data_IF_283562669049
#
_entry.id   IF_283562669049
#
_cell.length_a   1.000
_cell.length_b   1.000
_cell.length_c   1.000
_cell.angle_alpha   90.00
_cell.angle_beta   90.00
_cell.angle_gamma   90.00
#
_symmetry.space_group_name_H-M   'P 1'
#
loop_
_entity.id
_entity.type
_entity.pdbx_description
1 polymer ?
#
# COMPACT_ATOMS: atom_id res chain seq x y z
N UNK A 1 -18.19 -27.63 40.18
CA UNK A 1 -18.79 -28.42 38.85
C UNK A 1 -19.07 -27.53 38.12
N UNK A 2 -18.67 -26.72 37.38
CA UNK A 2 -19.08 -25.59 36.68
C UNK A 2 -18.69 -26.22 35.15
N UNK A 3 -19.88 -27.43 34.77
CA UNK A 3 -19.72 -27.40 33.20
C UNK A 3 -20.11 -26.40 31.94
N UNK A 4 -18.53 -25.93 31.45
CA UNK A 4 -18.60 -24.88 30.93
C UNK A 4 -19.13 -26.02 29.06
N UNK A 5 -20.58 -25.39 28.74
CA UNK A 5 -21.32 -26.33 27.74
C UNK A 5 -20.17 -25.29 26.70
N UNK A 6 -20.08 -26.59 25.80
CA UNK A 6 -19.05 -25.75 24.68
C UNK A 6 -18.85 -24.88 23.76
N UNK A 7 -17.91 -24.22 23.51
CA UNK A 7 -17.52 -23.16 22.78
C UNK A 7 -17.24 -23.76 21.32
N UNK A 8 -18.05 -23.50 20.05
CA UNK A 8 -17.55 -23.74 18.82
C UNK A 8 -17.44 -22.96 17.95
N UNK A 9 -16.00 -22.31 17.09
CA UNK A 9 -15.88 -21.53 16.68
C UNK A 9 -15.87 -22.18 14.98
N UNK A 10 -16.21 -21.34 14.18
CA UNK A 10 -16.41 -21.78 12.32
C UNK A 10 -15.45 -20.48 12.30
N UNK A 11 -14.35 -20.47 12.11
CA UNK A 11 -13.48 -20.01 11.21
C UNK A 11 -13.76 -19.47 9.78
N UNK A 12 -14.62 -18.52 9.36
CA UNK A 12 -14.88 -18.51 7.79
C UNK A 12 -13.84 -17.06 7.57
N UNK A 13 -12.52 -17.53 7.20
CA UNK A 13 -11.33 -16.47 6.99
C UNK A 13 -11.67 -16.60 5.16
N UNK A 14 -12.16 -15.60 5.05
CA UNK A 14 -11.89 -14.78 3.48
C UNK A 14 -11.03 -14.24 3.71
N UNK A 15 -9.67 -14.43 3.26
CA UNK A 15 -8.54 -13.73 2.73
C UNK A 15 -8.98 -12.92 1.06
N UNK A 16 -9.72 -11.56 1.28
CA UNK A 16 -10.03 -11.02 0.34
C UNK A 16 -8.45 -11.03 -0.30
N UNK A 17 -7.69 -11.85 -0.71
CA UNK A 17 -6.53 -11.25 -2.02
C UNK A 17 -6.99 -10.09 -2.78
N UNK A 18 -6.96 -8.65 -1.98
CA UNK A 18 -7.24 -7.55 -3.23
C UNK A 18 -5.97 -8.13 -4.07
N UNK A 19 -6.29 -8.16 -5.18
CA UNK A 19 -5.00 -8.19 -6.24
C UNK A 19 -3.77 -7.29 -6.15
N UNK A 20 -2.62 -7.91 -5.47
CA UNK A 20 -1.68 -6.92 -5.20
C UNK A 20 -0.66 -6.97 -6.53
N UNK A 21 -0.03 -5.89 -6.33
CA UNK A 21 0.71 -4.79 -7.66
C UNK A 21 1.42 -6.71 -8.16
N UNK A 22 0.53 -7.15 -9.68
CA UNK A 22 1.23 -8.03 -10.04
C UNK A 22 2.87 -8.06 -10.77
N UNK A 23 3.36 -6.96 -10.92
CA UNK A 23 4.17 -6.24 -11.36
C UNK A 23 4.60 -4.82 -11.05
N UNK A 24 6.00 -4.72 -10.39
CA UNK A 24 6.11 -3.37 -9.94
C UNK A 24 7.06 -2.91 -11.12
N UNK A 25 6.70 -1.70 -11.50
CA UNK A 25 7.27 -0.71 -12.48
C UNK A 25 7.32 0.37 -12.19
N UNK A 26 8.36 1.22 -12.64
CA UNK A 26 8.16 2.86 -12.62
C UNK A 26 8.53 3.13 -14.00
N UNK A 27 8.46 4.62 -14.03
CA UNK A 27 8.96 5.27 -15.48
C UNK A 27 10.34 6.15 -15.10
N UNK A 28 11.45 5.76 -16.00
CA UNK A 28 12.44 6.47 -16.09
C UNK A 28 12.88 7.66 -17.10
N UNK A 29 13.22 8.49 -16.42
CA UNK A 29 13.36 9.71 -17.30
C UNK A 29 14.58 10.50 -17.36
N UNK A 30 15.31 10.67 -18.14
CA UNK A 30 17.11 11.00 -18.60
C UNK A 30 17.20 11.91 -18.65
N UNK A 31 16.23 13.21 -18.71
CA UNK A 31 16.44 14.98 -18.43
C UNK A 31 16.48 15.02 -19.80
N UNK A 32 16.08 14.51 -21.07
CA UNK A 32 15.97 15.30 -22.53
C UNK A 32 14.72 14.82 -22.99
N UNK A 33 13.58 15.67 -22.81
CA UNK A 33 12.33 15.63 -23.35
C UNK A 33 11.64 14.66 -23.07
N UNK A 34 11.87 14.12 -21.90
CA UNK A 34 11.15 12.56 -21.53
C UNK A 34 10.05 13.87 -20.65
N UNK A 35 8.56 13.41 -20.71
CA UNK A 35 7.53 13.61 -19.77
C UNK A 35 6.66 12.40 -20.32
N UNK A 36 5.14 12.69 -19.14
CA UNK A 36 3.79 12.72 -19.48
C UNK A 36 3.19 12.94 -19.42
N UNK A 37 2.03 13.53 -20.28
CA UNK A 37 1.24 14.49 -20.66
C UNK A 37 -0.04 13.74 -20.02
N UNK A 38 -0.85 14.44 -19.25
CA UNK A 38 -2.24 14.27 -18.31
C UNK A 38 -3.27 15.17 -18.18
N UNK A 39 -2.56 16.05 -19.67
CA UNK A 39 -4.13 16.83 -19.89
C UNK A 39 -5.35 16.76 -19.23
N UNK A 40 -5.81 15.55 -19.43
CA UNK A 40 -7.45 15.40 -18.75
C UNK A 40 -7.89 15.88 -17.91
N UNK A 41 -6.91 15.30 -16.68
CA UNK A 41 -7.00 15.51 -15.34
C UNK A 41 -7.43 17.15 -15.14
N UNK A 42 -7.16 17.99 -15.81
CA UNK A 42 -7.67 19.57 -15.91
C UNK A 42 -8.99 19.66 -15.84
N UNK A 43 -9.62 18.86 -16.65
CA UNK A 43 -11.38 18.84 -16.20
C UNK A 43 -11.81 18.70 -14.74
N UNK A 44 -11.13 17.42 -14.34
CA UNK A 44 -11.58 17.06 -12.65
C UNK A 44 -11.15 18.27 -12.08
N UNK A 45 -9.78 18.80 -11.92
CA UNK A 45 -9.30 20.08 -11.47
C UNK A 45 -9.28 21.31 -11.75
N UNK A 46 -10.36 21.35 -12.43
CA UNK A 46 -10.82 23.14 -12.79
C UNK A 46 -11.80 23.96 -11.57
N UNK A 47 -11.37 24.30 -11.21
CA UNK A 47 -11.53 25.49 -9.85
C UNK A 47 -11.55 24.88 -8.63
N UNK A 48 -10.52 24.05 -8.65
CA UNK A 48 -9.97 23.53 -7.46
C UNK A 48 -9.38 24.76 -6.72
N UNK A 49 -9.76 24.52 -5.33
CA UNK A 49 -9.28 25.92 -4.54
C UNK A 49 -8.39 25.26 -3.28
N UNK A 50 -8.57 24.05 -2.85
CA UNK A 50 -8.14 22.97 -2.30
C UNK A 50 -7.10 21.81 -3.19
N UNK A 51 -6.11 21.70 -2.58
CA UNK A 51 -5.98 20.06 -3.81
C UNK A 51 -4.17 19.93 -3.32
N UNK A 52 -3.82 18.61 -3.78
CA UNK A 52 -2.89 18.11 -2.86
C UNK A 52 -2.17 16.95 -3.95
N UNK A 53 -0.75 16.75 -4.52
CA UNK A 53 -0.43 15.57 -5.13
C UNK A 53 0.81 15.19 -4.40
N UNK A 54 1.05 14.00 -4.50
CA UNK A 54 1.38 13.44 -4.41
C UNK A 54 2.33 11.96 -5.26
N UNK A 55 3.74 11.81 -5.11
CA UNK A 55 4.61 11.44 -5.66
C UNK A 55 6.08 10.51 -5.40
N UNK A 56 6.29 9.15 -5.75
CA UNK A 56 7.90 9.17 -5.26
C UNK A 56 8.64 9.09 -6.38
N UNK A 57 9.63 9.68 -6.17
CA UNK A 57 11.08 9.87 -7.00
C UNK A 57 12.31 9.48 -6.38
N UNK A 58 13.01 8.43 -7.38
CA UNK A 58 14.39 8.26 -7.45
C UNK A 58 14.93 9.53 -7.95
N UNK A 59 16.15 10.27 -7.70
CA UNK A 59 16.30 11.67 -8.49
C UNK A 59 18.05 11.26 -8.64
N UNK A 60 18.30 11.46 -9.93
CA UNK A 60 19.76 11.51 -10.09
C UNK A 60 19.94 13.07 -10.12
N UNK A 61 19.85 13.81 -9.42
CA UNK A 61 20.25 15.11 -9.02
C UNK A 61 21.29 15.65 -9.75
N UNK A 62 22.54 15.09 -9.97
CA UNK A 62 23.99 15.61 -10.69
C UNK A 62 23.83 15.73 -12.07
N UNK A 63 22.43 15.06 -12.54
CA UNK A 63 21.96 14.95 -14.27
C UNK A 63 20.84 15.60 -14.70
N UNK A 64 20.75 16.51 -13.41
CA UNK A 64 19.48 17.29 -14.12
C UNK A 64 20.20 18.63 -14.85
N UNK A 65 19.48 18.99 -15.95
CA UNK A 65 19.87 19.85 -17.06
C UNK A 65 19.94 21.25 -16.52
N UNK A 66 18.98 21.82 -15.59
CA UNK A 66 19.08 22.88 -15.31
C UNK A 66 19.06 22.99 -13.69
N UNK A 67 19.48 24.41 -13.21
CA UNK A 67 19.63 24.64 -11.57
C UNK A 67 18.53 23.94 -10.82
N UNK A 68 16.62 23.88 -11.45
CA UNK A 68 15.55 23.82 -10.52
C UNK A 68 15.40 22.64 -12.03
N UNK A 69 14.21 21.60 -11.83
CA UNK A 69 13.90 20.43 -12.16
C UNK A 69 12.80 20.48 -11.76
N UNK A 70 11.23 20.22 -12.98
CA UNK A 70 9.93 20.11 -12.03
C UNK A 70 9.99 18.27 -12.40
N UNK A 71 9.21 17.77 -11.59
CA UNK A 71 8.39 16.68 -11.61
C UNK A 71 6.79 16.80 -11.76
N UNK A 72 5.99 17.75 -11.45
CA UNK A 72 4.66 18.07 -11.76
C UNK A 72 4.93 19.45 -12.34
N UNK A 73 4.38 19.48 -13.44
CA UNK A 73 4.53 21.09 -13.99
C UNK A 73 3.35 20.96 -14.16
N UNK A 74 2.38 22.21 -14.44
CA UNK A 74 1.22 22.80 -14.36
C UNK A 74 1.56 24.19 -14.82
N UNK A 75 0.76 23.92 -16.13
CA UNK A 75 1.10 25.50 -17.05
C UNK A 75 -0.53 25.95 -18.26
N UNK A 76 -0.79 26.94 -17.82
CA UNK A 76 -1.71 27.49 -19.05
C UNK A 76 -1.78 26.49 -20.07
N UNK A 77 -2.40 26.89 -20.97
CA UNK A 77 -2.92 26.32 -22.44
C UNK A 77 -1.89 27.14 -23.27
N UNK A 78 -1.26 28.42 -22.86
CA UNK A 78 -0.17 28.94 -23.33
C UNK A 78 1.20 28.83 -23.08
N UNK A 79 1.43 28.17 -21.89
CA UNK A 79 2.54 27.52 -21.73
C UNK A 79 2.75 28.65 -20.46
N UNK A 80 2.17 29.00 -20.18
CA UNK A 80 2.59 30.21 -18.89
C UNK A 80 2.51 29.52 -17.31
N UNK A 81 3.18 29.87 -16.34
CA UNK A 81 3.72 28.72 -15.11
C UNK A 81 2.28 28.71 -14.54
N UNK A 82 1.91 27.97 -13.87
CA UNK A 82 0.62 28.11 -12.55
C UNK A 82 1.13 27.69 -11.54
N UNK A 83 1.37 26.61 -10.91
CA UNK A 83 2.41 25.69 -10.27
C UNK A 83 3.21 24.44 -10.89
N UNK A 84 4.70 24.44 -10.37
CA UNK A 84 5.44 23.82 -10.66
C UNK A 84 6.19 23.07 -9.20
N UNK A 85 6.68 21.86 -9.18
CA UNK A 85 6.93 21.15 -8.19
C UNK A 85 7.76 20.48 -8.94
N UNK A 86 9.14 20.87 -7.83
CA UNK A 86 10.20 20.38 -8.24
C UNK A 86 11.49 20.02 -7.04
N UNK A 87 12.61 19.78 -8.03
CA UNK A 87 13.97 19.44 -6.96
C UNK A 87 14.89 20.97 -7.45
N UNK A 88 15.56 21.08 -6.72
CA UNK A 88 17.31 21.72 -6.67
C UNK A 88 18.10 20.94 -7.27
N UNK A 89 18.72 21.06 -8.45
CA UNK A 89 20.05 20.39 -8.97
C UNK A 89 21.62 21.04 -7.35
N UNK A 90 21.80 21.35 -7.11
CA UNK A 90 23.18 22.30 -5.95
C UNK A 90 22.42 20.78 -4.73
N UNK A 91 20.76 21.14 -4.41
CA UNK A 91 20.73 20.88 -2.99
C UNK A 91 19.99 19.53 -2.84
N UNK A 92 19.63 19.28 -3.58
CA UNK A 92 18.08 18.13 -4.00
C UNK A 92 16.94 18.76 -3.15
N UNK A 93 17.18 20.09 -2.57
CA UNK A 93 16.25 20.57 -2.18
C UNK A 93 14.93 20.60 -2.76
N UNK A 94 13.67 20.05 -2.26
CA UNK A 94 12.26 20.55 -3.05
C UNK A 94 12.16 21.28 -2.98
N UNK A 95 11.17 21.82 -4.44
CA UNK A 95 11.16 23.35 -4.64
C UNK A 95 9.45 23.85 -4.97
N UNK A 96 8.64 24.58 -5.29
CA UNK A 96 7.72 25.28 -5.59
C UNK A 96 7.56 26.33 -6.03
N UNK A 97 7.20 26.54 -7.41
CA UNK A 97 7.30 27.96 -8.08
C UNK A 97 5.62 27.98 -8.82
N UNK A 98 5.17 28.75 -8.77
CA UNK A 98 3.54 29.40 -8.27
C UNK A 98 2.99 30.06 -9.56
N UNK A 99 4.07 30.75 -10.64
CA UNK A 99 3.74 31.78 -11.55
C UNK A 99 3.38 33.44 -11.23
N UNK A 100 3.08 33.04 -9.66
CA UNK A 100 2.71 34.80 -9.85
C UNK A 100 3.67 35.40 -9.25
N UNK A 101 4.91 35.07 -8.68
CA UNK A 101 5.82 36.26 -8.02
C UNK A 101 7.48 36.21 -8.91
N UNK A 102 7.16 35.40 -10.28
CA UNK A 102 8.46 34.42 -11.41
C UNK A 102 9.27 34.41 -10.56
N UNK A 103 9.29 33.67 -9.05
CA UNK A 103 10.24 33.61 -8.08
C UNK A 103 10.26 32.21 -7.68
N UNK A 104 10.88 31.53 -7.38
CA UNK A 104 10.83 30.09 -6.45
C UNK A 104 9.98 30.69 -5.21
N UNK A 105 9.12 30.12 -4.87
CA UNK A 105 8.16 30.43 -3.58
C UNK A 105 8.76 29.72 -2.34
N UNK A 106 8.87 28.40 -2.54
CA UNK A 106 9.60 27.28 -1.74
C UNK A 106 11.25 27.16 -2.58
N UNK A 107 11.71 27.07 -1.55
CA UNK A 107 12.89 25.67 -0.89
C UNK A 107 13.01 25.53 0.27
N UNK A 108 13.44 23.98 -0.13
CA UNK A 108 12.97 23.35 1.11
C UNK A 108 14.50 23.44 2.15
N UNK A 109 13.89 22.79 3.47
CA UNK A 109 15.22 22.79 4.44
C UNK A 109 16.29 21.76 4.26
N UNK A 110 15.76 20.72 3.75
CA UNK A 110 16.33 19.45 3.60
C UNK A 110 16.13 18.95 2.56
N UNK A 111 17.20 18.27 1.47
CA UNK A 111 17.78 17.39 0.47
C UNK A 111 16.59 16.29 0.30
N UNK A 112 16.38 16.29 -1.02
CA UNK A 112 16.22 14.94 -1.36
C UNK A 112 17.59 13.41 -1.21
N UNK A 113 17.22 12.52 -0.84
CA UNK A 113 18.76 11.75 -0.82
C UNK A 113 19.06 11.58 -2.64
N UNK A 114 19.64 11.82 -2.93
CA UNK A 114 20.05 11.31 -4.53
C UNK A 114 20.26 9.83 -4.47
N UNK A 115 19.84 8.86 -5.67
CA UNK A 115 19.46 7.86 -5.81
C UNK A 115 19.08 6.74 -4.94
N UNK A 116 18.28 7.48 -3.98
CA UNK A 116 16.91 6.77 -3.37
C UNK A 116 15.91 7.16 -3.76
N UNK A 117 14.65 6.32 -3.10
CA UNK A 117 12.96 6.83 -3.34
C UNK A 117 12.98 7.61 -1.71
N UNK A 118 12.65 8.91 -2.71
CA UNK A 118 11.85 9.91 -1.57
C UNK A 118 10.43 10.21 -2.27
N UNK A 119 9.92 10.43 -1.06
CA UNK A 119 8.16 10.91 -1.49
C UNK A 119 8.31 11.95 -1.02
N UNK A 120 7.55 12.91 -1.64
CA UNK A 120 7.26 14.11 -2.31
C UNK A 120 5.50 14.65 -1.87
N UNK A 121 5.30 15.40 -1.59
CA UNK A 121 3.87 15.87 -1.11
C UNK A 121 3.89 17.39 -0.85
N UNK A 122 2.89 17.89 -2.11
CA UNK A 122 2.54 19.43 -2.04
C UNK A 122 0.66 19.23 -1.70
N UNK A 123 0.78 20.14 -0.79
CA UNK A 123 -0.87 20.13 0.02
C UNK A 123 -0.96 21.37 -0.11
N UNK A 124 -2.18 22.30 -0.81
CA UNK A 124 -2.63 23.47 -0.27
C UNK A 124 -4.01 23.24 -0.08
N UNK A 125 -4.08 24.24 1.36
CA UNK A 125 -5.18 24.12 1.85
C UNK A 125 -5.88 26.08 2.06
N UNK A 126 -7.03 26.36 2.12
CA UNK A 126 -7.09 27.76 2.01
C UNK A 126 -6.11 29.01 1.56
N UNK A 127 -5.21 28.40 0.00
CA UNK A 127 -4.34 29.63 0.31
C UNK A 127 -3.18 29.60 0.10
N UNK A 128 -2.80 28.60 1.73
CA UNK A 128 -2.01 28.24 2.00
C UNK A 128 -1.47 27.30 1.24
N UNK A 129 -0.05 26.81 0.56
CA UNK A 129 0.78 25.70 -0.13
C UNK A 129 1.67 25.41 1.16
N UNK A 130 2.23 23.91 1.26
CA UNK A 130 2.83 23.40 1.87
C UNK A 130 3.65 22.15 1.19
N UNK A 131 5.22 22.03 1.30
CA UNK A 131 5.79 20.88 0.66
C UNK A 131 6.58 19.89 2.01
N UNK A 132 5.92 18.55 1.75
CA UNK A 132 6.93 17.88 2.29
C UNK A 132 7.67 16.79 1.71
N UNK A 133 8.98 16.34 2.38
CA UNK A 133 9.37 15.76 2.06
C UNK A 133 9.51 14.09 2.82
N UNK A 134 9.71 13.21 2.63
CA UNK A 134 9.60 11.78 3.81
C UNK A 134 9.03 11.97 4.76
N UNK A 135 7.62 13.02 4.64
CA UNK A 135 6.39 12.75 5.66
C UNK A 135 6.91 14.32 6.43
N UNK A 136 7.46 14.79 5.93
CA UNK A 136 8.32 15.70 6.78
C UNK A 136 7.77 17.78 5.95
N UNK A 137 7.35 18.67 6.68
CA UNK A 137 7.06 19.94 5.79
C UNK A 137 8.56 20.23 5.84
N UNK A 138 8.64 21.24 4.68
CA UNK A 138 9.60 22.04 3.82
C UNK A 138 9.84 22.40 4.16
N UNK A 139 8.70 23.82 4.29
CA UNK A 139 7.95 25.09 4.26
C UNK A 139 7.05 25.35 3.28
N UNK A 140 6.15 26.49 3.47
CA UNK A 140 5.03 26.98 3.43
C UNK A 140 5.45 28.11 2.52
N UNK A 141 4.08 28.29 1.60
CA UNK A 141 3.85 29.71 0.84
C UNK A 141 2.52 30.19 0.57
N UNK A 142 1.98 31.29 0.03
CA UNK A 142 1.23 31.73 0.13
C UNK A 142 0.63 31.47 -1.77
N UNK A 143 -0.10 30.56 -2.11
CA UNK A 143 -1.01 30.24 -3.10
C UNK A 143 -1.05 30.95 -4.36
N UNK A 144 -0.65 31.26 -5.40
CA UNK A 144 -1.15 32.68 -6.08
C UNK A 144 -1.51 32.13 -7.66
N UNK A 145 -2.22 31.20 -7.55
CA UNK A 145 -2.65 30.43 -9.35
C UNK A 145 -3.96 29.94 -8.89
N UNK A 146 -4.75 29.76 -10.38
CA UNK A 146 -6.18 29.02 -10.30
C UNK A 146 -5.84 27.96 -11.71
N UNK A 147 -6.92 26.95 -11.44
CA UNK A 147 -6.70 25.45 -12.41
C UNK A 147 -8.03 26.09 -13.15
N UNK A 148 -7.79 25.30 -14.72
CA UNK A 148 -8.82 25.61 -15.69
C UNK A 148 -8.45 24.29 -16.27
N UNK A 149 -9.52 23.83 -16.99
CA UNK A 149 -9.35 22.45 -17.90
C UNK A 149 -8.75 22.86 -18.90
N UNK A 150 -8.19 23.90 -19.32
CA UNK A 150 -6.98 23.94 -20.20
C UNK A 150 -6.08 23.73 -19.92
N UNK A 151 -5.73 24.10 -18.40
CA UNK A 151 -4.08 23.69 -17.93
C UNK A 151 -3.64 22.43 -18.60
N UNK A 152 -2.24 22.46 -19.18
CA UNK A 152 -1.35 21.66 -19.50
C UNK A 152 -0.74 20.47 -17.95
N UNK A 153 -0.96 19.47 -18.06
CA UNK A 153 -0.41 18.62 -16.87
C UNK A 153 0.56 17.61 -17.33
N UNK A 154 1.45 17.85 -16.64
CA UNK A 154 3.03 17.13 -17.70
C UNK A 154 4.43 16.42 -15.92
N UNK A 155 3.95 15.27 -16.41
CA UNK A 155 5.06 14.71 -15.02
C UNK A 155 6.27 14.68 -16.11
N UNK A 156 7.40 14.89 -15.23
CA UNK A 156 9.07 14.80 -15.58
C UNK A 156 9.17 16.54 -15.95
N UNK A 157 8.93 17.56 -16.22
CA UNK A 157 9.26 18.85 -16.80
C UNK A 157 7.83 19.42 -16.83
N UNK A 158 8.08 20.49 -17.34
CA UNK A 158 7.39 22.30 -17.44
C UNK A 158 7.41 22.32 -18.79
N UNK A 159 6.04 22.98 -19.46
CA UNK A 159 6.04 23.79 -20.79
C UNK A 159 6.58 24.99 -20.79
N UNK A 160 7.10 25.47 -20.92
CA UNK A 160 7.67 27.07 -21.55
C UNK A 160 7.17 27.22 -22.72
N UNK A 161 5.94 27.87 -22.99
CA UNK A 161 4.90 28.07 -24.21
C UNK A 161 4.51 26.67 -24.68
N UNK A 162 5.41 25.49 -26.08
CA UNK A 162 5.42 24.65 -26.53
C UNK A 162 6.08 23.46 -25.89
N UNK A 163 7.03 23.92 -26.01
CA UNK A 163 8.37 23.07 -25.44
C UNK A 163 8.48 22.75 -24.35
N UNK A 164 9.01 21.29 -23.82
CA UNK A 164 9.24 21.06 -22.48
C UNK A 164 10.78 21.39 -22.36
N UNK A 165 11.13 21.82 -20.70
CA UNK A 165 12.23 22.28 -20.33
C UNK A 165 12.29 22.01 -18.66
N UNK A 166 13.16 22.37 -18.18
CA UNK A 166 13.49 21.80 -16.88
C UNK A 166 13.35 20.60 -16.37
N UNK A 167 13.42 19.34 -17.24
CA UNK A 167 13.43 18.03 -17.42
C UNK A 167 14.02 17.12 -15.59
N UNK A 168 13.01 16.03 -15.72
CA UNK A 168 13.29 15.63 -14.61
C UNK A 168 14.45 14.54 -15.25
N UNK A 169 15.48 14.06 -14.23
CA UNK A 169 16.56 12.77 -14.51
C UNK A 169 16.40 11.97 -13.46
N UNK A 170 15.71 10.92 -13.38
CA UNK A 170 15.40 9.70 -12.32
C UNK A 170 14.05 9.13 -12.22
N UNK A 171 13.58 7.91 -11.60
CA UNK A 171 12.62 7.32 -11.44
C UNK A 171 11.36 8.34 -10.94
N UNK A 172 10.43 7.95 -11.37
CA UNK A 172 9.02 8.41 -10.29
C UNK A 172 8.27 7.23 -10.35
N UNK A 173 7.31 7.28 -9.77
CA UNK A 173 6.31 5.99 -9.42
C UNK A 173 5.12 6.90 -8.30
N UNK A 174 4.07 5.97 -8.40
CA UNK A 174 2.97 6.27 -7.64
C UNK A 174 2.42 7.92 -7.45
N UNK A 175 1.98 8.28 -8.55
CA UNK A 175 1.86 9.65 -8.57
C UNK A 175 0.06 9.70 -8.25
N UNK A 176 -0.17 10.54 -7.14
CA UNK A 176 -1.69 11.10 -7.00
C UNK A 176 -2.04 12.37 -7.17
N UNK A 177 -3.21 13.09 -7.16
CA UNK A 177 -3.64 13.87 -7.27
C UNK A 177 -5.44 14.09 -6.58
N UNK A 178 -5.08 15.03 -6.12
CA UNK A 178 -6.59 15.24 -4.99
C UNK A 178 -6.98 16.44 -5.28
N UNK A 179 -8.45 16.88 -5.33
CA UNK A 179 -9.49 17.63 -5.54
C UNK A 179 -9.67 17.93 -4.00
N UNK A 180 -8.71 18.21 -2.82
CA UNK A 180 -8.76 18.70 -1.79
C UNK A 180 -7.34 18.48 -0.62
N UNK A 181 -7.08 18.82 -0.16
CA UNK A 181 -5.92 18.98 0.81
C UNK A 181 -5.65 17.86 1.55
N UNK A 182 -4.77 17.49 1.22
CA UNK A 182 -3.99 16.36 2.61
C UNK A 182 -3.51 16.66 4.27
N UNK A 183 -4.10 16.14 5.17
CA UNK A 183 -3.31 16.86 6.47
C UNK A 183 -2.13 16.54 6.66
N UNK A 184 -0.75 16.89 7.71
CA UNK A 184 0.41 15.76 7.69
C UNK A 184 -0.25 14.88 8.34
N UNK A 185 -0.90 14.06 9.05
CA UNK A 185 -1.10 12.92 9.16
C UNK A 185 -1.64 12.10 8.57
N UNK A 186 -2.21 12.31 7.16
CA UNK A 186 -2.28 11.68 6.15
C UNK A 186 -0.94 11.39 5.09
N UNK A 187 -0.52 12.80 4.86
CA UNK A 187 1.10 12.71 4.52
C UNK A 187 2.05 11.61 5.07
N UNK A 188 1.85 11.78 6.30
CA UNK A 188 2.80 10.76 7.15
C UNK A 188 2.66 9.14 7.02
N UNK A 189 0.94 9.26 6.60
CA UNK A 189 0.90 7.66 6.29
C UNK A 189 0.76 7.10 5.10
N UNK A 190 0.76 8.22 4.21
CA UNK A 190 1.49 8.02 2.92
C UNK A 190 2.74 7.65 2.42
N UNK A 191 3.34 8.10 3.41
CA UNK A 191 5.00 7.80 3.56
C UNK A 191 5.35 6.96 3.66
N UNK A 192 3.99 6.54 4.84
CA UNK A 192 4.72 4.54 5.73
C UNK A 192 5.75 4.35 5.99
N UNK A 193 6.63 5.15 6.11
CA UNK A 193 8.51 5.05 7.01
C UNK A 193 9.03 4.59 5.53
N UNK A 194 8.62 4.93 4.25
CA UNK A 194 9.72 5.01 2.89
C UNK A 194 9.13 3.25 2.26
N UNK A 195 7.79 3.05 2.91
CA UNK A 195 7.13 2.19 1.89
C UNK A 195 6.00 2.60 1.12
N UNK A 196 5.42 2.07 -0.13
CA UNK A 196 4.33 3.32 -0.09
C UNK A 196 2.61 2.77 0.21
N UNK A 197 2.21 3.36 0.26
CA UNK A 197 0.86 3.14 0.74
C UNK A 197 0.06 3.35 -0.61
N UNK A 198 -1.05 2.92 -0.88
CA UNK A 198 -2.14 2.98 -1.92
C UNK A 198 -3.18 4.17 -1.67
N UNK A 199 -2.90 5.19 -2.51
CA UNK A 199 -3.96 6.46 -2.82
C UNK A 199 -5.04 6.03 -3.02
N UNK A 200 -5.15 4.73 -3.31
CA UNK A 200 -7.28 4.44 -3.74
C UNK A 200 -7.93 3.88 -2.57
N UNK A 201 -7.67 3.78 -1.43
CA UNK A 201 -7.96 3.11 0.04
C UNK A 201 -7.64 3.78 1.01
N UNK A 202 -8.53 4.19 1.93
CA UNK A 202 -8.07 4.67 3.15
C UNK A 202 -7.48 3.62 4.07
N UNK A 203 -6.43 3.99 4.59
CA UNK A 203 -5.88 3.00 5.49
C UNK A 203 -5.18 3.35 6.89
N UNK A 204 -5.39 3.37 7.44
CA UNK A 204 -4.68 3.91 9.17
C UNK A 204 -5.12 5.43 9.18
N UNK A 205 -3.97 6.81 9.16
CA UNK A 205 -4.72 8.14 8.99
C UNK A 205 -4.64 8.45 8.02
N UNK A 206 -4.34 7.35 6.74
CA UNK A 206 -4.94 8.53 5.53
C UNK A 206 -6.58 8.02 4.89
N UNK A 207 -6.85 8.95 5.05
CA UNK A 207 -9.08 9.02 4.89
C UNK A 207 -9.47 9.58 3.91
N UNK A 208 -8.48 10.69 2.36
CA UNK A 208 -8.51 11.21 1.38
C UNK A 208 -8.86 10.62 0.11
N UNK A 209 -9.44 9.36 0.22
CA UNK A 209 -9.02 8.46 -1.01
C UNK A 209 -10.77 7.93 -1.48
N UNK A 210 -11.50 9.46 -1.71
CA UNK A 210 -12.57 9.95 -2.01
C UNK A 210 -12.37 10.90 -3.06
N UNK A 211 -11.35 11.72 -2.39
CA UNK A 211 -10.87 13.11 -3.38
C UNK A 211 -10.02 13.01 -4.34
N UNK A 212 -9.77 11.97 -4.72
CA UNK A 212 -8.97 11.37 -5.44
C UNK A 212 -8.89 11.92 -7.07
N UNK A 213 -8.74 12.23 -7.87
CA UNK A 213 -8.89 12.65 -9.19
C UNK A 213 -7.88 12.24 -10.06
N UNK A 214 -6.67 11.72 -9.96
CA UNK A 214 -5.88 11.22 -11.19
C UNK A 214 -4.62 10.31 -10.02
N UNK A 215 -4.66 8.70 -10.38
CA UNK A 215 -3.65 8.03 -9.50
C UNK A 215 -3.32 7.37 -10.82
N UNK A 216 -1.85 7.58 -10.89
CA UNK A 216 -0.87 6.60 -11.76
C UNK A 216 0.20 5.58 -10.64
N UNK A 217 -0.57 4.10 -11.11
CA UNK A 217 0.50 3.56 -10.30
C UNK A 217 1.94 3.08 -11.34
N UNK A 218 1.93 3.82 -12.41
CA UNK A 218 3.47 3.47 -13.87
C UNK A 218 3.56 2.01 -13.36
N UNK A 219 2.90 1.02 -13.30
CA UNK A 219 2.99 -0.56 -13.14
C UNK A 219 2.71 -1.68 -14.65
N UNK A 220 2.58 -0.69 -15.97
CA UNK A 220 1.95 -1.05 -16.99
C UNK A 220 3.55 -2.22 -17.54
N UNK A 221 4.14 -1.59 -17.26
CA UNK A 221 5.23 -2.05 -17.56
C UNK A 221 5.94 -2.37 -18.76
N UNK A 222 5.25 -1.55 -19.92
CA UNK A 222 5.52 -1.58 -21.23
C UNK A 222 4.51 -0.34 -22.14
N UNK A 223 4.61 -0.43 -23.40
CA UNK A 223 3.82 0.54 -24.11
C UNK A 223 4.23 2.22 -23.77
N UNK A 224 3.21 3.33 -24.02
CA UNK A 224 3.07 4.35 -24.13
C UNK A 224 2.32 5.42 -23.48
N UNK A 225 1.74 4.72 -22.44
CA UNK A 225 0.39 4.73 -21.73
C UNK A 225 0.71 4.81 -20.13
N UNK A 226 0.22 5.55 -19.10
CA UNK A 226 -0.08 4.92 -17.82
C UNK A 226 -1.74 5.29 -17.53
N UNK A 227 -2.32 4.09 -16.91
CA UNK A 227 -3.86 4.01 -16.64
C UNK A 227 -3.57 5.02 -15.47
N UNK A 228 -4.88 5.60 -15.51
CA UNK A 228 -5.63 6.24 -14.17
C UNK A 228 -6.31 4.59 -13.55
N UNK A 229 -5.55 5.07 -12.12
CA UNK A 229 -6.76 3.82 -11.29
C UNK A 229 -7.87 4.32 -10.53
N UNK A 230 -8.25 5.43 -11.08
CA UNK A 230 -9.64 6.07 -10.37
C UNK A 230 -10.48 5.84 -11.55
N UNK A 231 -12.03 6.30 -11.13
CA UNK A 231 -12.42 5.84 -12.17
C UNK A 231 -12.82 7.29 -13.06
N UNK A 232 -11.87 8.07 -12.66
CA UNK A 232 -12.23 9.55 -13.69
C UNK A 232 -11.45 9.25 -15.09
N UNK A 233 -11.05 8.07 -15.44
CA UNK A 233 -10.32 7.42 -16.89
C UNK A 233 -9.23 9.22 -17.30
N UNK A 234 -8.73 9.45 -16.12
CA UNK A 234 -7.45 10.67 -16.51
C UNK A 234 -6.01 9.50 -17.41
N UNK A 235 -5.93 8.68 -17.98
CA UNK A 235 -4.85 8.46 -18.88
C UNK A 235 -4.02 9.28 -19.16
N UNK A 236 -2.53 8.67 -18.88
CA UNK A 236 -1.24 9.74 -19.09
C UNK A 236 -0.69 9.46 -21.10
N UNK A 237 -0.02 9.63 -21.43
CA UNK A 237 0.53 9.48 -22.63
C UNK A 237 2.24 9.68 -22.48
N UNK A 238 3.06 8.72 -22.34
CA UNK A 238 3.97 8.48 -22.10
C UNK A 238 4.68 9.45 -23.42
N UNK A 239 5.67 10.14 -23.36
CA UNK A 239 6.50 10.66 -23.99
C UNK A 239 8.48 10.36 -23.81
N UNK A 240 8.93 9.67 -24.62
CA UNK A 240 10.72 9.34 -24.69
C UNK A 240 10.80 8.64 -23.62
N UNK A 241 10.17 8.68 -21.97
CA UNK A 241 10.47 8.11 -20.54
C UNK A 241 10.46 6.94 -21.44
N UNK A 242 11.09 5.61 -20.16
CA UNK A 242 11.40 4.83 -20.64
C UNK A 242 10.79 3.84 -19.26
N UNK A 243 10.19 2.41 -19.31
CA UNK A 243 10.23 1.67 -17.76
C UNK A 243 10.85 0.83 -17.27
N UNK A 244 10.97 1.03 -16.31
CA UNK A 244 12.01 0.66 -15.38
C UNK A 244 11.75 -0.29 -14.20
N UNK A 245 12.70 -1.55 -13.83
CA UNK A 245 11.94 -2.57 -12.90
C UNK A 245 12.39 -2.44 -11.48
N UNK A 246 12.60 -0.83 -11.22
CA UNK A 246 13.52 -0.41 -9.77
C UNK A 246 11.69 0.19 -9.48
N UNK A 247 11.48 0.17 -7.92
CA UNK A 247 10.35 0.62 -7.72
C UNK A 247 10.69 1.30 -6.05
N UNK A 248 10.01 2.23 -5.47
CA UNK A 248 9.51 2.33 -4.33
C UNK A 248 9.46 1.35 -3.18
N UNK A 249 10.33 1.11 -2.49
CA UNK A 249 9.53 -0.42 -1.48
C UNK A 249 8.10 -0.39 -1.25
N UNK A 250 7.26 -1.26 -1.62
CA UNK A 250 6.17 -1.33 -1.28
C UNK A 250 5.68 -1.90 0.09
N UNK A 251 4.48 -1.51 0.72
CA UNK A 251 4.42 -2.21 1.86
C UNK A 251 3.72 -3.45 1.52
N UNK A 252 4.24 -4.46 0.88
CA UNK A 252 3.68 -5.61 0.28
C UNK A 252 3.27 -6.60 2.21
N UNK A 253 3.34 -5.78 3.01
CA UNK A 253 2.43 -6.37 3.96
C UNK A 253 0.84 -7.20 3.45
N UNK A 254 0.71 -8.04 3.31
CA UNK A 254 -0.37 -8.71 2.59
C UNK A 254 -1.97 -8.08 3.78
N UNK A 255 -3.12 -7.17 3.32
CA UNK A 255 -3.47 -6.88 4.10
C UNK A 255 -4.00 -7.43 4.99
N UNK A 256 -3.90 -8.84 5.94
CA UNK A 256 -4.38 -9.29 6.77
C UNK A 256 -4.94 -8.58 7.81
N UNK A 257 -6.44 -8.93 7.47
CA UNK A 257 -7.41 -8.01 8.42
C UNK A 257 -7.96 -9.81 8.94
N UNK A 258 -8.31 -9.58 10.26
CA UNK A 258 -9.19 -10.67 11.25
C UNK A 258 -10.30 -9.46 11.10
N UNK A 259 -11.49 -10.69 11.06
CA UNK A 259 -13.01 -9.93 11.26
C UNK A 259 -13.47 -11.47 12.09
N UNK A 260 -14.39 -11.07 13.02
CA UNK A 260 -15.17 -12.31 13.76
C UNK A 260 -16.45 -12.30 13.78
N UNK A 261 -17.35 -13.03 13.72
CA UNK A 261 -18.88 -13.39 12.88
C UNK A 261 -19.56 -12.39 13.85
N UNK A 262 -19.33 -11.49 15.08
CA UNK A 262 -19.89 -10.69 16.33
C UNK A 262 -19.51 -9.21 15.90
N UNK A 263 -18.76 -8.92 15.06
CA UNK A 263 -18.14 -7.75 14.51
C UNK A 263 -19.47 -7.36 13.48
N UNK A 264 -19.65 -5.69 12.87
CA UNK A 264 -20.35 -5.45 12.17
C UNK A 264 -19.82 -5.96 10.68
N UNK A 265 -20.74 -6.08 9.97
CA UNK A 265 -20.17 -6.88 8.70
C UNK A 265 -19.22 -7.95 8.15
N UNK A 266 -19.25 -8.89 9.13
CA UNK A 266 -18.33 -10.25 9.62
C UNK A 266 -19.19 -11.22 9.16
N UNK A 267 -17.98 -12.13 9.00
CA UNK A 267 -18.71 -13.18 8.47
C UNK A 267 -20.19 -14.26 9.11
N UNK A 268 -21.09 -14.50 8.34
CA UNK A 268 -22.54 -14.87 8.89
C UNK A 268 -21.64 -16.49 9.67
N UNK A 269 -22.07 -16.53 10.95
CA UNK A 269 -21.35 -18.13 11.60
C UNK A 269 -22.70 -19.03 10.98
N UNK A 270 -22.07 -19.89 11.06
CA UNK A 270 -22.58 -21.08 10.17
C UNK A 270 -22.19 -22.44 10.79
N UNK A 271 -22.60 -22.98 11.48
CA UNK A 271 -22.40 -24.36 12.71
C UNK A 271 -21.65 -25.62 11.42
N UNK A 272 -20.99 -26.16 11.06
CA UNK A 272 -20.39 -27.53 10.52
C UNK A 272 -20.29 -28.38 10.92
N UNK A 273 -21.30 -29.92 11.26
CA UNK A 273 -20.88 -31.12 12.14
C UNK A 273 -19.70 -31.54 11.29
N UNK A 274 -19.13 -32.13 12.21
CA UNK A 274 -17.60 -33.25 11.46
C UNK A 274 -17.95 -34.15 12.18
N UNK A 275 -19.05 -34.34 13.36
CA UNK A 275 -19.23 -35.92 14.13
C UNK A 275 -18.95 -37.05 13.46
N UNK A 276 -19.80 -37.14 12.05
CA UNK A 276 -19.93 -38.37 11.58
C UNK A 276 -19.07 -38.32 9.75
N UNK A 277 -18.69 -37.29 10.02
CA UNK A 277 -17.89 -37.56 8.60
C UNK A 277 -16.16 -37.10 8.37
N UNK A 278 -15.49 -36.30 9.70
CA UNK A 278 -14.43 -35.72 10.04
C UNK A 278 -13.78 -37.28 10.33
N UNK A 279 -12.27 -36.56 9.97
CA UNK A 279 -11.36 -37.55 10.20
C UNK A 279 -10.76 -37.60 11.47
N UNK A 280 -10.78 -38.61 12.35
CA UNK A 280 -10.21 -38.53 14.01
C UNK A 280 -8.73 -38.44 13.81
N UNK A 281 -8.16 -37.67 14.67
CA UNK A 281 -6.69 -37.54 14.66
C UNK A 281 -6.45 -38.03 16.00
N UNK A 282 -5.58 -39.17 15.87
CA UNK A 282 -4.64 -39.47 17.23
C UNK A 282 -4.07 -39.06 17.67
N UNK A 283 -4.46 -38.34 18.74
CA UNK A 283 -3.82 -37.54 19.70
C UNK A 283 -4.02 -37.64 20.99
N UNK A 284 -3.55 -37.63 21.97
CA UNK A 284 -4.25 -37.35 23.45
C UNK A 284 -3.60 -37.46 24.39
N UNK A 285 -3.65 -36.48 25.73
CA UNK A 285 -2.74 -36.48 26.62
C UNK A 285 -2.41 -35.02 26.44
N UNK A 286 -0.64 -34.74 26.49
CA UNK A 286 -0.31 -33.43 27.10
C UNK A 286 0.99 -32.81 26.05
N UNK A 287 1.25 -31.88 25.66
CA UNK A 287 2.33 -31.41 24.34
C UNK A 287 2.70 -32.35 23.41
N UNK A 288 1.40 -32.64 22.35
CA UNK A 288 1.16 -33.54 21.35
C UNK A 288 1.07 -32.76 20.14
N UNK A 289 2.10 -32.50 19.19
CA UNK A 289 2.04 -32.04 18.12
C UNK A 289 2.06 -33.36 16.60
N UNK A 290 0.77 -33.04 16.00
CA UNK A 290 0.72 -34.49 15.32
C UNK A 290 0.43 -33.85 13.59
N UNK A 291 0.83 -34.57 12.57
CA UNK A 291 1.08 -34.24 11.04
C UNK A 291 2.30 -33.95 10.20
N UNK A 292 2.09 -33.46 9.09
CA UNK A 292 1.29 -33.00 8.95
C UNK A 292 0.39 -33.85 8.37
N UNK A 293 -1.07 -33.05 8.05
CA UNK A 293 -2.55 -33.83 7.81
C UNK A 293 -2.63 -32.49 6.43
N UNK A 294 -4.06 -32.90 5.49
CA UNK A 294 -3.96 -32.49 4.25
C UNK A 294 -5.14 -31.39 4.71
N UNK A 295 -5.02 -30.26 4.02
CA UNK A 295 -5.44 -29.26 4.13
C UNK A 295 -6.29 -29.42 3.12
N UNK A 296 -6.70 -30.07 1.86
CA UNK A 296 -7.69 -30.56 0.38
C UNK A 296 -7.81 -29.46 -0.06
N UNK A 297 -6.54 -28.09 0.10
CA UNK A 297 -6.59 -26.98 -1.15
C UNK A 297 -5.25 -26.39 -0.98
N UNK A 298 -5.01 -25.54 -1.87
CA UNK A 298 -4.11 -24.38 -1.65
C UNK A 298 -4.87 -23.38 -0.60
N UNK A 299 -4.06 -23.37 0.77
CA UNK A 299 -4.25 -22.53 1.59
C UNK A 299 -3.49 -20.76 1.39
N UNK A 300 -4.03 -19.92 0.71
CA UNK A 300 -2.52 -18.56 1.33
C UNK A 300 -2.83 -18.52 2.35
N UNK A 301 -1.48 -18.16 3.06
CA UNK A 301 -1.41 -17.57 3.83
C UNK A 301 -0.07 -16.54 4.59
N UNK A 302 0.00 -15.30 5.16
CA UNK A 302 1.32 -14.82 4.91
C UNK A 302 2.43 -14.74 3.58
N UNK A 303 1.66 -14.56 2.59
CA UNK A 303 2.50 -14.38 1.38
C UNK A 303 2.56 -16.06 0.78
N UNK A 304 2.85 -17.14 1.65
CA UNK A 304 3.10 -18.52 0.86
C UNK A 304 1.93 -19.29 1.17
N UNK A 305 1.74 -20.67 0.22
CA UNK A 305 0.66 -21.46 0.22
C UNK A 305 0.65 -22.55 0.59
N UNK A 306 0.30 -23.19 1.64
CA UNK A 306 0.13 -24.46 2.24
C UNK A 306 -0.51 -24.81 1.74
N UNK A 307 -0.44 -26.63 1.68
CA UNK A 307 -1.40 -27.59 1.66
C UNK A 307 -1.91 -28.37 2.65
N UNK A 308 -1.09 -28.40 3.65
CA UNK A 308 -0.78 -29.21 4.68
C UNK A 308 -0.79 -28.68 6.13
N UNK A 309 -1.38 -29.22 7.21
CA UNK A 309 -1.11 -28.24 8.57
C UNK A 309 -0.84 -29.76 9.41
N UNK A 310 0.11 -28.79 10.43
CA UNK A 310 -0.24 -29.52 11.52
C UNK A 310 -1.13 -28.97 13.26
N UNK A 311 -1.28 -29.59 13.98
CA UNK A 311 -2.24 -29.78 15.20
C UNK A 311 -1.86 -30.37 16.65
N UNK A 312 -1.59 -28.90 17.55
CA UNK A 312 -1.32 -29.10 18.83
C UNK A 312 -2.25 -29.67 19.98
N UNK A 313 -1.99 -30.24 20.65
CA UNK A 313 -2.99 -30.18 22.50
C UNK A 313 -3.10 -28.68 22.75
N UNK A 314 -2.15 -27.77 22.49
CA UNK A 314 -2.35 -26.51 23.39
C UNK A 314 -2.92 -25.53 22.31
N UNK A 315 -3.67 -25.94 21.71
CA UNK A 315 -4.66 -25.34 21.08
C UNK A 315 -4.58 -24.34 19.71
N UNK A 316 -3.78 -24.75 19.35
CA UNK A 316 -3.11 -24.07 17.79
C UNK A 316 -3.21 -24.99 16.85
N UNK A 317 -3.16 -24.63 15.81
CA UNK A 317 -2.47 -25.45 14.61
C UNK A 317 -1.32 -24.25 13.62
N UNK A 318 -0.52 -25.13 12.61
CA UNK A 318 0.78 -24.85 12.25
C UNK A 318 0.53 -25.32 11.01
N UNK A 319 1.03 -24.23 9.94
CA UNK A 319 1.43 -24.78 8.54
C UNK A 319 2.70 -25.49 8.48
N UNK A 320 3.93 -25.05 9.38
CA UNK A 320 4.99 -25.31 9.52
C UNK A 320 5.64 -26.30 10.26
N UNK A 321 5.50 -25.72 11.67
CA UNK A 321 6.05 -25.78 12.67
C UNK A 321 5.84 -27.41 13.87
N UNK A 322 6.50 -27.80 14.31
CA UNK A 322 6.21 -28.91 15.20
C UNK A 322 6.62 -29.00 16.37
N UNK A 323 6.55 -27.65 17.17
CA UNK A 323 6.14 -27.29 18.84
C UNK A 323 5.09 -27.60 19.11
N UNK A 324 5.43 -27.69 20.41
CA UNK A 324 4.50 -28.09 20.93
C UNK A 324 4.27 -27.17 22.67
N UNK A 325 4.99 -25.66 22.66
CA UNK A 325 4.57 -25.07 23.95
C UNK A 325 3.44 -24.89 24.61
N UNK A 326 3.58 -24.95 25.69
CA UNK A 326 2.12 -24.86 26.72
C UNK A 326 2.20 -23.12 26.61
N UNK A 327 2.91 -22.07 26.83
CA UNK A 327 2.96 -20.88 27.04
C UNK A 327 2.45 -19.87 26.09
N UNK A 328 1.90 -18.86 26.20
CA UNK A 328 1.41 -17.89 25.17
C UNK A 328 2.19 -16.81 25.19
N UNK A 329 3.05 -16.73 24.08
CA UNK A 329 3.78 -15.58 23.53
C UNK A 329 3.33 -14.70 22.91
N UNK A 330 3.85 -12.95 23.10
CA UNK A 330 3.20 -12.06 22.23
C UNK A 330 3.95 -12.67 20.81
N UNK A 331 2.56 -12.11 19.62
CA UNK A 331 2.90 -12.60 18.29
C UNK A 331 3.00 -11.21 17.64
N UNK A 332 3.68 -10.95 16.76
CA UNK A 332 4.75 -11.89 16.30
C UNK A 332 5.80 -11.85 17.54
N UNK A 333 6.61 -13.04 16.95
CA UNK A 333 7.48 -13.72 18.13
C UNK A 333 8.90 -14.44 17.03
N UNK A 334 9.91 -13.85 17.64
CA UNK A 334 11.48 -14.69 17.28
C UNK A 334 11.48 -15.43 17.99
N UNK A 335 10.81 -16.44 18.87
CA UNK A 335 11.02 -17.00 19.98
C UNK A 335 10.76 -18.61 18.93
N UNK A 336 12.05 -19.23 19.28
CA UNK A 336 11.65 -21.01 19.04
C UNK A 336 11.00 -21.86 19.52
N UNK A 337 10.59 -20.86 20.72
CA UNK A 337 9.27 -21.42 21.08
C UNK A 337 7.98 -21.33 20.75
N UNK A 338 7.68 -19.80 19.64
CA UNK A 338 6.65 -19.71 18.73
C UNK A 338 6.48 -20.55 17.78
N UNK A 339 5.08 -21.05 17.78
CA UNK A 339 4.92 -21.40 16.42
C UNK A 339 4.84 -20.80 14.97
N UNK A 340 5.77 -20.87 14.46
CA UNK A 340 5.64 -20.34 12.89
C UNK A 340 4.71 -20.56 12.16
N UNK A 341 4.18 -19.92 11.18
CA UNK A 341 2.85 -19.90 10.52
C UNK A 341 1.78 -20.92 10.80
N UNK A 342 1.41 -19.99 12.40
CA UNK A 342 0.38 -20.39 13.14
C UNK A 342 -1.05 -19.82 13.02
N UNK A 343 -2.20 -20.66 13.40
CA UNK A 343 -3.60 -20.10 13.31
C UNK A 343 -3.81 -20.59 15.14
N UNK A 344 -3.51 -19.50 15.94
CA UNK A 344 -3.97 -20.21 17.37
C UNK A 344 -5.31 -19.72 18.61
N UNK A 345 -6.13 -20.29 17.95
CA UNK A 345 -7.37 -20.16 18.38
C UNK A 345 -7.46 -20.20 19.85
N UNK A 346 -7.35 -21.02 20.33
CA UNK A 346 -7.48 -21.19 22.06
C UNK A 346 -5.48 -20.71 22.51
N UNK A 347 -5.34 -21.40 22.02
CA UNK A 347 -3.91 -21.01 22.50
C UNK A 347 -3.64 -21.39 24.16
N UNK A 348 -3.92 -22.59 24.45
CA UNK A 348 -3.87 -23.22 25.48
C UNK A 348 -4.12 -24.77 26.01
N UNK A 349 -3.71 -24.76 26.86
CA UNK A 349 -3.45 -26.31 27.48
C UNK A 349 -4.27 -27.21 27.45
N UNK A 350 -5.12 -27.86 26.22
CA UNK A 350 -6.24 -28.28 25.93
C UNK A 350 -6.49 -29.90 26.86
N UNK A 351 -5.19 -30.44 26.98
CA UNK A 351 -4.83 -31.72 27.58
C UNK A 351 -6.20 -32.45 27.59
N UNK A 352 -6.59 -33.74 26.32
CA UNK A 352 -6.86 -34.51 26.17
C UNK A 352 -6.85 -36.17 26.88
N UNK A 353 -7.81 -36.17 27.66
CA UNK A 353 -7.43 -37.52 28.46
C UNK A 353 -6.81 -38.49 27.65
N UNK A 354 -6.04 -39.54 28.45
CA UNK A 354 -4.95 -40.41 27.71
C UNK A 354 -5.58 -41.22 27.28
N UNK A 355 -5.76 -41.79 25.63
CA UNK A 355 -5.97 -42.56 24.93
C UNK A 355 -7.80 -41.97 24.69
N UNK A 356 -7.95 -40.95 24.69
CA UNK A 356 -9.20 -40.20 24.35
C UNK A 356 -8.77 -39.18 23.17
N UNK A 357 -8.62 -39.98 21.40
CA UNK A 357 -8.60 -39.24 20.79
C UNK A 357 -9.97 -38.17 20.03
N UNK A 358 -9.97 -36.94 20.69
CA UNK A 358 -11.02 -35.85 20.48
C UNK A 358 -10.84 -34.68 19.87
N UNK A 359 -9.72 -35.27 18.78
CA UNK A 359 -9.74 -34.01 17.92
C UNK A 359 -9.95 -34.35 16.15
N UNK A 360 -10.47 -33.71 15.30
CA UNK A 360 -11.34 -34.48 14.06
C UNK A 360 -10.96 -33.15 13.17
N UNK A 361 -10.83 -33.41 11.94
CA UNK A 361 -10.81 -32.66 10.77
C UNK A 361 -11.34 -33.25 9.75
N UNK A 362 -12.10 -32.28 8.84
CA UNK A 362 -12.75 -32.54 7.56
C UNK A 362 -12.91 -31.32 6.26
N UNK A 363 -12.27 -31.89 5.23
CA UNK A 363 -12.16 -30.85 3.78
C UNK A 363 -13.32 -31.16 2.95
N UNK A 364 -13.48 -30.35 2.02
CA UNK A 364 -14.40 -30.45 1.18
C UNK A 364 -13.80 -29.48 -0.32
N UNK A 365 -12.74 -29.08 -0.28
CA UNK A 365 -11.60 -28.29 -1.50
C UNK A 365 -12.16 -26.93 -1.47
N UNK A 366 -12.92 -26.89 -0.80
CA UNK A 366 -13.13 -25.18 -0.65
C UNK A 366 -13.11 -24.66 0.82
N UNK A 367 -13.26 -25.84 1.60
CA UNK A 367 -13.00 -25.10 3.21
C UNK A 367 -12.33 -26.74 4.24
N UNK A 368 -11.48 -26.17 5.00
CA UNK A 368 -11.23 -27.31 6.33
C UNK A 368 -11.68 -27.04 7.66
N UNK A 369 -12.22 -27.50 7.97
CA UNK A 369 -13.01 -27.64 9.57
C UNK A 369 -12.58 -28.53 10.58
N UNK A 370 -12.14 -27.97 11.98
CA UNK A 370 -11.10 -28.57 12.47
C UNK A 370 -11.92 -28.58 14.22
N UNK A 371 -12.33 -29.87 14.54
CA UNK A 371 -12.81 -29.69 16.13
C UNK A 371 -12.15 -30.12 17.08
N UNK A 372 -11.89 -29.62 18.04
CA UNK A 372 -11.60 -30.14 19.27
C UNK A 372 -13.05 -30.33 20.31
N UNK A 373 -12.92 -31.80 20.25
CA UNK A 373 -14.93 -32.37 20.96
C UNK A 373 -14.46 -32.58 22.62
N UNK A 374 -15.17 -31.77 23.46
CA UNK A 374 -15.33 -32.36 24.89
C UNK A 374 -13.91 -31.91 25.40
N UNK A 375 -13.11 -31.21 25.69
CA UNK A 375 -11.58 -30.99 25.81
C UNK A 375 -11.71 -30.40 27.53
#
# INVERSE_FOLDING_TARGET
MIRIRTLYIVFVLFALAIPQRLVSQSLSFDGDQDYVSVNTIGDDMANATDWAVSFWVKPNVASFPENETYIIGVNSSSGGNRVLIGLQKTTGKPVVYDGQSYTVEIVGTTGATNGAWNHIVYSEVSGTGTIYLNGVSQGTHSAGYNFYSTDKWTLGGEYDYSDISNEYHGLLDEVAVWKDDLTAAEVTALYNSGATLSAAANAGNYVSSNDLKGYWLMNEGSGSSIADATSNSNSGTITNATWSTETPVVDLEPDYRWTTSDSSGGPTYSWVDISSTGTTISMSGDDQNTGPHPIGFSFPYYGENYTTFRICTNGFISFTSTVSTYSNLSLPSTSSSAPAAALAPFWDDLRPPSGQNLTSYYYDGNQLVITYDEM
#
